data_IF_484575217492
#
_entry.id   IF_484575217492
#
_cell.length_a   1.000
_cell.length_b   1.000
_cell.length_c   1.000
_cell.angle_alpha   90.00
_cell.angle_beta   90.00
_cell.angle_gamma   90.00
#
_symmetry.space_group_name_H-M   'P 1'
#
loop_
_entity.id
_entity.type
_entity.pdbx_description
1 polymer ?
#
# COMPACT_ATOMS: atom_id res chain seq x y z
N UNK A 1 4.50 31.79 -9.83
CA UNK A 1 3.69 30.57 -10.82
C UNK A 1 5.26 30.62 -11.83
N UNK A 2 6.17 31.72 -12.31
CA UNK A 2 6.48 31.75 -13.80
C UNK A 2 7.84 31.23 -13.29
N UNK A 3 8.91 31.29 -12.01
CA UNK A 3 9.89 30.19 -11.68
C UNK A 3 9.31 28.84 -12.14
N UNK A 4 8.32 28.25 -11.44
CA UNK A 4 7.90 27.03 -11.74
C UNK A 4 7.73 26.59 -13.27
N UNK A 5 6.91 27.59 -13.91
CA UNK A 5 7.16 27.15 -15.41
C UNK A 5 8.42 27.29 -16.05
N UNK A 6 9.58 28.15 -16.00
CA UNK A 6 11.02 27.93 -16.61
C UNK A 6 11.49 27.06 -16.43
N UNK A 7 10.85 26.25 -14.95
CA UNK A 7 11.99 25.01 -14.60
C UNK A 7 11.14 23.61 -15.21
N UNK A 8 10.16 23.90 -16.26
CA UNK A 8 9.07 22.51 -16.27
C UNK A 8 8.75 21.54 -15.38
N UNK A 9 8.41 22.90 -14.37
CA UNK A 9 7.45 21.65 -13.05
C UNK A 9 6.07 21.10 -13.73
N UNK A 10 5.99 19.94 -13.82
CA UNK A 10 4.35 19.84 -14.14
C UNK A 10 3.71 20.40 -13.03
N UNK A 11 3.49 20.85 -11.90
CA UNK A 11 2.90 21.35 -10.92
C UNK A 11 2.19 23.25 -11.15
N UNK A 12 3.40 23.62 -12.17
CA UNK A 12 2.76 24.87 -12.71
C UNK A 12 1.52 25.00 -13.39
N UNK A 13 1.22 23.97 -13.78
CA UNK A 13 -0.21 24.55 -14.83
C UNK A 13 -1.22 23.23 -14.35
N UNK A 14 -0.83 22.70 -12.78
CA UNK A 14 -1.71 21.76 -11.91
C UNK A 14 -3.21 22.34 -11.33
N UNK A 15 -3.81 21.42 -11.62
CA UNK A 15 -5.46 22.49 -10.60
C UNK A 15 -5.63 22.23 -9.41
N UNK A 16 -5.80 23.28 -8.98
CA UNK A 16 -6.17 23.83 -7.28
C UNK A 16 -5.90 22.37 -6.85
N UNK A 17 -7.46 21.75 -7.01
CA UNK A 17 -7.64 20.78 -6.31
C UNK A 17 -6.68 19.38 -5.63
N UNK A 18 -6.05 19.23 -7.23
CA UNK A 18 -4.76 18.41 -7.31
C UNK A 18 -3.36 18.97 -6.47
N UNK A 19 -3.21 20.34 -6.11
CA UNK A 19 -2.44 20.25 -5.31
C UNK A 19 -3.13 20.58 -3.99
N UNK A 20 -3.84 21.10 -3.53
CA UNK A 20 -4.71 20.98 -1.88
C UNK A 20 -4.40 18.65 -1.55
N UNK A 21 -4.79 18.26 -2.54
CA UNK A 21 -4.58 17.07 -2.18
C UNK A 21 -3.32 16.78 -1.84
N UNK A 22 -2.18 16.80 -2.96
CA UNK A 22 -1.10 16.18 -2.72
C UNK A 22 -0.25 16.90 -1.63
N UNK A 23 -0.79 18.24 -1.11
CA UNK A 23 -0.51 18.87 0.53
C UNK A 23 -1.05 18.10 1.47
N UNK A 24 -2.10 17.11 1.52
CA UNK A 24 -2.32 16.60 2.86
C UNK A 24 -1.69 15.48 2.70
N UNK A 25 -1.69 14.80 1.62
CA UNK A 25 -0.65 13.57 1.55
C UNK A 25 0.60 13.48 2.01
N UNK A 26 1.30 14.77 1.26
CA UNK A 26 2.93 15.20 2.25
C UNK A 26 2.85 15.45 3.29
N UNK A 27 2.03 16.08 4.30
CA UNK A 27 1.60 16.03 5.64
C UNK A 27 1.47 15.25 6.52
N UNK A 28 0.76 13.90 5.63
CA UNK A 28 0.59 12.35 6.07
C UNK A 28 1.84 11.59 6.49
N UNK A 29 2.62 11.74 4.75
CA UNK A 29 3.64 11.08 4.91
C UNK A 29 4.68 11.96 6.23
N UNK A 30 4.83 13.23 6.07
CA UNK A 30 5.71 13.75 6.82
C UNK A 30 5.62 13.41 8.45
N UNK A 31 4.36 13.38 8.79
CA UNK A 31 4.07 13.80 10.13
C UNK A 31 4.30 11.75 10.46
N UNK A 32 4.17 10.36 9.67
CA UNK A 32 4.49 9.70 9.77
C UNK A 32 5.62 8.92 9.57
N UNK A 33 6.56 9.67 9.14
CA UNK A 33 7.98 9.86 8.67
C UNK A 33 8.89 10.42 10.09
N UNK A 34 8.35 11.48 10.43
CA UNK A 34 8.80 11.90 11.85
C UNK A 34 8.83 11.29 12.70
N UNK A 35 7.34 10.52 13.15
CA UNK A 35 6.61 9.33 14.08
C UNK A 35 8.16 8.31 13.99
N UNK A 36 8.13 7.68 12.89
CA UNK A 36 9.03 7.20 12.32
C UNK A 36 10.70 7.06 12.65
N UNK A 37 11.16 8.01 12.70
CA UNK A 37 12.57 8.70 13.01
C UNK A 37 12.23 8.45 14.84
N UNK A 38 11.09 9.34 15.29
CA UNK A 38 11.12 9.27 16.79
C UNK A 38 11.37 8.01 17.39
N UNK A 39 10.47 6.78 16.77
CA UNK A 39 10.55 5.50 17.01
C UNK A 39 11.95 4.39 16.81
N UNK A 40 11.93 4.99 16.32
CA UNK A 40 13.63 4.33 15.71
C UNK A 40 14.17 4.88 17.11
N UNK A 41 14.71 6.10 16.79
CA UNK A 41 15.67 7.03 18.03
C UNK A 41 15.48 6.26 19.18
N UNK A 42 14.14 5.99 19.45
CA UNK A 42 13.71 5.46 20.65
C UNK A 42 14.07 4.13 20.75
N UNK A 43 13.90 2.90 19.85
CA UNK A 43 14.02 1.67 19.89
C UNK A 43 15.54 1.75 20.12
N UNK A 44 16.35 2.42 19.21
CA UNK A 44 17.77 2.03 19.56
C UNK A 44 17.93 2.36 20.98
N UNK A 45 17.92 3.79 21.72
CA UNK A 45 18.02 4.02 23.15
C UNK A 45 17.88 2.84 23.70
N UNK A 46 16.35 2.59 23.75
CA UNK A 46 15.80 1.16 24.55
C UNK A 46 16.49 -0.02 24.72
N UNK A 47 17.18 -0.33 23.58
CA UNK A 47 18.28 -1.28 23.15
C UNK A 47 19.43 -1.88 23.72
N UNK A 48 20.14 -0.36 23.77
CA UNK A 48 21.23 -0.11 24.17
C UNK A 48 21.54 0.16 25.66
N UNK A 49 20.48 0.33 26.52
CA UNK A 49 20.20 0.88 27.99
C UNK A 49 19.95 -0.53 28.28
N UNK A 50 20.01 -1.64 27.77
CA UNK A 50 19.55 -3.31 28.10
C UNK A 50 20.29 -4.12 27.70
N UNK A 51 21.63 -3.76 27.54
CA UNK A 51 22.77 -4.41 27.12
C UNK A 51 23.51 -4.83 28.65
N UNK A 52 23.71 -5.92 28.81
CA UNK A 52 24.52 -6.32 29.85
C UNK A 52 26.15 -6.03 29.65
N UNK A 53 26.83 -5.52 30.44
CA UNK A 53 28.28 -5.79 30.22
C UNK A 53 28.54 -6.30 31.67
N UNK A 54 29.24 -7.68 31.51
CA UNK A 54 30.09 -8.33 32.88
C UNK A 54 30.83 -7.41 33.47
N UNK A 55 31.14 -7.48 34.46
CA UNK A 55 32.19 -6.93 35.32
C UNK A 55 33.26 -8.44 35.20
N UNK A 56 34.45 -7.64 35.43
CA UNK A 56 35.55 -8.65 35.21
C UNK A 56 36.10 -9.77 36.57
N UNK A 57 34.69 -9.51 37.65
CA UNK A 57 34.80 -10.43 39.11
C UNK A 57 33.19 -11.71 38.55
N UNK A 58 32.56 -11.05 37.63
CA UNK A 58 31.15 -11.92 37.12
C UNK A 58 31.39 -12.65 36.05
N UNK A 59 31.26 -13.97 36.46
CA UNK A 59 31.35 -15.37 35.63
C UNK A 59 30.55 -14.87 33.97
N UNK A 60 30.75 -15.30 33.26
CA UNK A 60 30.33 -14.80 31.96
C UNK A 60 29.00 -16.08 31.34
N UNK A 61 28.85 -17.11 32.34
CA UNK A 61 28.18 -18.66 32.29
C UNK A 61 26.68 -18.10 33.06
N UNK A 62 26.94 -17.11 33.72
CA UNK A 62 25.62 -17.12 34.58
C UNK A 62 24.68 -16.31 34.61
N UNK A 63 23.34 -16.17 33.76
CA UNK A 63 22.66 -15.12 33.79
C UNK A 63 22.38 -13.60 34.57
N UNK A 64 22.38 -12.60 34.97
CA UNK A 64 22.76 -11.37 35.85
C UNK A 64 21.78 -11.89 37.28
N UNK A 65 21.65 -11.92 37.72
CA UNK A 65 20.94 -12.29 38.82
C UNK A 65 20.20 -11.68 39.39
N UNK A 66 19.50 -10.92 38.76
CA UNK A 66 18.23 -9.52 38.89
C UNK A 66 17.57 -8.87 37.63
N UNK A 67 18.00 -10.07 36.59
CA UNK A 67 17.67 -9.66 35.43
C UNK A 67 16.08 -10.38 35.18
N UNK A 68 14.89 -9.50 34.99
CA UNK A 68 13.91 -9.95 35.02
C UNK A 68 13.29 -10.44 33.08
N UNK A 69 13.72 -11.35 32.58
CA UNK A 69 13.33 -12.12 31.09
C UNK A 69 11.90 -11.61 30.57
N UNK A 70 11.13 -11.55 31.97
CA UNK A 70 9.28 -11.35 30.94
C UNK A 70 9.33 -10.04 30.57
N UNK A 71 9.94 -9.06 31.77
CA UNK A 71 9.93 -7.60 31.74
C UNK A 71 10.14 -6.85 30.19
N UNK A 72 11.69 -7.88 30.24
CA UNK A 72 12.23 -7.35 28.90
C UNK A 72 11.64 -7.73 27.97
N UNK A 73 11.70 -8.96 27.71
CA UNK A 73 11.02 -9.39 26.28
C UNK A 73 9.33 -8.94 26.12
N UNK A 74 8.68 -8.19 27.36
CA UNK A 74 7.28 -7.76 26.94
C UNK A 74 7.88 -6.22 26.14
N UNK A 75 8.93 -5.42 26.53
CA UNK A 75 8.82 -4.03 26.19
C UNK A 75 10.24 -4.27 24.76
N UNK A 76 10.87 -5.76 24.53
CA UNK A 76 11.64 -5.81 23.16
C UNK A 76 10.30 -6.17 22.22
N UNK A 77 9.00 -6.79 22.94
CA UNK A 77 8.02 -6.93 21.65
C UNK A 77 7.10 -5.52 21.35
N UNK A 78 7.01 -4.86 22.29
CA UNK A 78 6.51 -3.52 22.53
C UNK A 78 7.03 -2.58 21.49
N UNK A 79 8.02 -2.22 21.85
CA UNK A 79 9.05 -1.42 21.11
C UNK A 79 9.45 -1.96 19.34
N UNK A 80 9.84 -3.68 19.34
CA UNK A 80 9.27 -3.77 17.81
C UNK A 80 8.11 -3.34 16.86
N UNK A 81 7.11 -3.63 17.69
CA UNK A 81 5.95 -3.53 17.47
C UNK A 81 5.52 -2.41 17.16
N UNK A 82 5.82 -0.86 17.98
CA UNK A 82 5.95 0.71 17.48
C UNK A 82 6.84 0.61 16.26
N UNK A 83 8.08 0.13 16.02
CA UNK A 83 8.45 0.71 14.95
C UNK A 83 8.04 -0.11 14.12
N UNK A 84 7.49 -1.42 14.01
CA UNK A 84 6.92 -1.57 12.73
C UNK A 84 5.39 -1.14 12.37
N UNK A 85 4.78 -0.78 13.34
CA UNK A 85 3.47 0.22 12.57
C UNK A 85 4.20 1.36 12.27
N UNK A 86 5.13 1.97 12.68
CA UNK A 86 5.62 3.43 12.39
C UNK A 86 6.08 3.45 10.78
N UNK A 87 7.27 2.74 10.67
CA UNK A 87 7.65 2.47 9.66
C UNK A 87 6.47 1.45 8.17
N UNK A 88 5.40 0.85 8.22
CA UNK A 88 4.33 0.85 8.00
C UNK A 88 3.34 1.51 7.37
N UNK A 89 3.31 1.95 8.26
CA UNK A 89 2.49 3.47 8.33
C UNK A 89 2.82 4.68 6.87
N UNK A 90 4.45 4.80 7.24
CA UNK A 90 5.41 5.93 6.21
C UNK A 90 5.19 4.55 5.13
N UNK A 91 5.90 4.00 4.75
CA UNK A 91 5.52 3.06 3.69
C UNK A 91 4.02 3.53 2.99
N UNK A 92 3.00 3.38 3.61
CA UNK A 92 1.45 3.43 3.28
C UNK A 92 1.22 4.66 2.95
N UNK A 93 1.67 6.14 3.89
CA UNK A 93 1.35 6.70 3.21
C UNK A 93 2.04 7.39 2.34
N UNK A 94 3.48 7.29 1.79
CA UNK A 94 4.58 7.65 1.03
C UNK A 94 3.76 7.31 -0.51
N UNK A 95 3.72 5.71 -0.32
CA UNK A 95 2.98 4.83 -1.65
C UNK A 95 1.90 5.92 -2.06
N UNK A 96 0.77 6.24 -1.12
CA UNK A 96 -0.54 6.72 -1.28
C UNK A 96 0.32 8.43 -2.12
N UNK A 97 1.32 9.04 -1.85
CA UNK A 97 1.60 10.12 -2.21
C UNK A 97 2.24 9.62 -3.15
N UNK A 98 2.70 9.07 -3.67
CA UNK A 98 3.38 8.69 -4.83
C UNK A 98 2.50 8.53 -5.91
N UNK A 99 1.81 7.77 -5.81
CA UNK A 99 0.39 6.97 -6.55
C UNK A 99 -0.47 8.42 -6.77
N UNK A 100 -0.38 9.19 -5.64
CA UNK A 100 -1.57 10.02 -6.11
C UNK A 100 -2.68 9.59 -5.84
N UNK A 101 -2.97 8.40 -4.83
CA UNK A 101 -3.90 8.30 -4.58
C UNK A 101 -4.95 8.65 -2.79
N UNK A 102 -5.84 8.24 -2.76
CA UNK A 102 -6.74 8.74 -1.48
C UNK A 102 -7.78 7.59 -1.06
N UNK A 103 -8.07 7.08 -2.32
CA UNK A 103 -9.01 5.99 -1.92
C UNK A 103 -8.67 4.54 -2.22
N UNK A 104 -8.93 3.46 -1.32
CA UNK A 104 -9.03 1.75 -1.60
C UNK A 104 -9.37 1.84 -3.06
N UNK A 105 -9.99 2.13 -3.48
CA UNK A 105 -10.71 1.59 -5.36
C UNK A 105 -10.15 2.06 -6.00
N UNK A 106 -9.31 3.79 -5.97
CA UNK A 106 -8.41 4.82 -7.17
C UNK A 106 -6.98 3.37 -6.73
N UNK A 107 -6.63 3.03 -5.51
CA UNK A 107 -5.40 2.57 -5.33
C UNK A 107 -5.37 1.23 -6.05
N UNK A 108 -6.23 0.18 -6.04
CA UNK A 108 -6.96 -1.15 -6.53
C UNK A 108 -6.77 -0.60 -8.30
N UNK A 109 -7.43 0.32 -8.68
CA UNK A 109 -7.37 0.62 -10.33
C UNK A 109 -5.51 0.92 -10.10
N UNK A 110 -5.24 2.08 -9.50
CA UNK A 110 -4.00 2.02 -10.08
C UNK A 110 -2.62 1.33 -10.12
N UNK A 111 -2.61 0.23 -9.04
CA UNK A 111 -1.98 -0.91 -9.15
C UNK A 111 -2.23 -1.58 -10.14
N UNK A 112 -3.24 -2.50 -10.30
CA UNK A 112 -3.78 -2.81 -11.25
C UNK A 112 -3.20 -2.47 -12.82
N UNK A 113 -3.51 -0.95 -12.98
CA UNK A 113 -2.61 -0.28 -14.15
C UNK A 113 -1.26 -0.68 -13.95
N UNK A 114 -0.35 -0.50 -13.26
CA UNK A 114 0.83 -0.33 -12.98
C UNK A 114 1.23 -1.66 -12.70
N UNK A 115 0.88 -2.84 -12.96
CA UNK A 115 1.16 -4.33 -12.44
C UNK A 115 0.86 -4.64 -14.48
N UNK A 116 0.46 -4.04 -14.77
CA UNK A 116 0.23 -4.19 -16.43
C UNK A 116 -1.91 -5.61 -16.71
N UNK A 117 -2.14 -5.26 -15.38
CA UNK A 117 -3.43 -5.57 -15.32
C UNK A 117 -4.29 -5.12 -16.52
N UNK A 118 -4.39 -3.65 -16.73
CA UNK A 118 -5.20 -3.16 -17.79
C UNK A 118 -4.90 -3.54 -19.17
N UNK A 119 -3.04 -4.20 -19.78
CA UNK A 119 -2.95 -3.95 -21.07
C UNK A 119 -3.68 -5.95 -20.96
N UNK A 120 -3.23 -6.43 -20.08
CA UNK A 120 -3.71 -7.79 -19.81
C UNK A 120 -5.28 -7.85 -20.40
N UNK A 121 -6.13 -7.72 -19.92
CA UNK A 121 -7.09 -7.07 -20.09
C UNK A 121 -7.74 -6.67 -21.27
N UNK A 122 -6.67 -5.47 -22.06
CA UNK A 122 -7.12 -5.59 -23.37
C UNK A 122 -6.84 -7.11 -24.09
N UNK A 123 -5.51 -7.42 -24.21
CA UNK A 123 -5.00 -8.87 -24.82
C UNK A 123 -5.92 -9.81 -24.31
N UNK A 124 -6.67 -9.91 -23.26
CA UNK A 124 -7.87 -10.90 -23.00
C UNK A 124 -8.77 -10.74 -23.82
N UNK A 125 -9.44 -9.32 -23.76
CA UNK A 125 -10.75 -8.96 -25.08
C UNK A 125 -10.37 -9.08 -26.56
N UNK A 126 -8.85 -8.97 -27.06
CA UNK A 126 -8.87 -8.81 -28.39
C UNK A 126 -7.94 -10.16 -28.75
N UNK A 127 -8.29 -11.41 -27.56
CA UNK A 127 -8.40 -12.94 -28.02
C UNK A 127 -9.36 -13.36 -28.47
N UNK A 128 -9.11 -14.11 -29.07
CA UNK A 128 -10.74 -14.50 -30.32
C UNK A 128 -11.64 -15.22 -28.86
N UNK A 129 -12.88 -15.18 -29.18
CA UNK A 129 -13.66 -15.97 -28.13
C UNK A 129 -13.70 -17.13 -29.06
N UNK A 130 -13.66 -18.35 -28.07
CA UNK A 130 -13.91 -19.95 -27.82
C UNK A 130 -14.99 -20.08 -28.63
N UNK A 131 -15.22 -20.99 -29.65
CA UNK A 131 -16.50 -21.79 -30.09
C UNK A 131 -17.55 -21.64 -29.37
N UNK A 132 -17.28 -22.32 -28.03
CA UNK A 132 -18.76 -22.23 -27.23
C UNK A 132 -19.04 -20.99 -26.47
N UNK A 133 -18.56 -19.98 -25.92
CA UNK A 133 -18.59 -19.06 -25.80
C UNK A 133 -19.54 -18.06 -26.64
N UNK A 134 -19.18 -18.04 -28.02
CA UNK A 134 -19.58 -17.34 -29.69
C UNK A 134 -20.56 -17.78 -29.13
N UNK A 135 -21.20 -19.12 -29.45
CA UNK A 135 -22.26 -19.44 -29.01
C UNK A 135 -23.70 -19.15 -28.29
N UNK A 136 -22.93 -19.12 -26.74
CA UNK A 136 -23.57 -18.69 -25.88
C UNK A 136 -23.88 -16.77 -25.66
N UNK A 137 -22.85 -16.11 -26.65
CA UNK A 137 -23.11 -14.75 -26.27
C UNK A 137 -23.93 -14.55 -27.55
N UNK A 138 -24.04 -14.74 -28.73
CA UNK A 138 -25.51 -15.21 -29.63
C UNK A 138 -26.38 -15.53 -29.51
N UNK A 139 -27.08 -16.84 -28.25
CA UNK A 139 -27.97 -16.66 -27.82
C UNK A 139 -28.38 -15.78 -27.02
N UNK A 140 -27.84 -15.14 -26.32
CA UNK A 140 -27.99 -14.17 -25.16
C UNK A 140 -28.39 -12.79 -25.85
N UNK A 141 -27.72 -12.72 -27.28
CA UNK A 141 -27.66 -11.03 -28.25
C UNK A 141 -29.26 -11.32 -28.45
N UNK A 142 -29.54 -12.73 -28.96
CA UNK A 142 -30.85 -13.00 -29.87
C UNK A 142 -32.08 -12.82 -28.83
N UNK A 143 -31.45 -13.27 -27.81
CA UNK A 143 -32.87 -13.22 -26.48
C UNK A 143 -32.92 -11.35 -26.00
N UNK A 144 -31.67 -10.91 -26.24
CA UNK A 144 -31.93 -9.54 -25.80
C UNK A 144 -32.83 -8.57 -26.80
N UNK A 145 -32.25 -9.12 -28.60
CA UNK A 145 -33.22 -8.10 -29.55
C UNK A 145 -34.16 -8.40 -29.44
N UNK A 146 -34.48 -9.87 -29.10
CA UNK A 146 -36.38 -9.93 -29.24
C UNK A 146 -36.59 -10.57 -30.37
N UNK A 147 -35.56 -11.37 -30.99
CA UNK A 147 -35.44 -12.75 -32.31
C UNK A 147 -35.80 -13.82 -31.75
N UNK A 148 -36.24 -13.77 -30.63
CA UNK A 148 -36.92 -15.03 -29.86
C UNK A 148 -38.10 -15.32 -30.38
N UNK A 149 -38.78 -15.80 -32.03
CA UNK A 149 -39.67 -16.45 -32.17
C UNK A 149 -39.84 -17.75 -31.63
N UNK A 150 -40.14 -17.24 -30.46
CA UNK A 150 -40.68 -18.84 -29.64
C UNK A 150 -42.04 -19.36 -30.19
N UNK A 151 -41.57 -20.15 -31.76
CA UNK A 151 -42.82 -20.54 -32.51
C UNK A 151 -43.18 -22.01 -31.46
N UNK A 152 -44.07 -21.85 -30.70
CA UNK A 152 -44.83 -23.01 -29.68
C UNK A 152 -45.73 -23.70 -30.41
N UNK A 153 -45.29 -23.28 -31.63
CA UNK A 153 -46.36 -24.42 -33.17
C UNK A 153 -45.70 -25.69 -33.26
N UNK A 154 -45.36 -26.61 -32.74
CA UNK A 154 -45.00 -28.07 -32.79
C UNK A 154 -45.96 -28.44 -32.23
N UNK A 155 -47.12 -29.47 -32.75
CA UNK A 155 -48.02 -30.37 -32.38
C UNK A 155 -46.96 -31.60 -31.43
#
# INVERSE_FOLDING_TARGET
MDLLRQYNFKIADASPEYLERRKKQAVLFMTAAAVTIFTSRFAYKSTITRQYIPTLFQGNHSPPLGYNFTSDAAVAVGTGTMLCASVSSMICFGTCWVLDVSTFREFGWKMKSLMGGTQKEQELADMPMDEDSAYIQDGLNDILDGKVELNFDDE
#
